data_IF_879950708307
#
_entry.id   IF_879950708307
#
_cell.length_a   1.000
_cell.length_b   1.000
_cell.length_c   1.000
_cell.angle_alpha   90.00
_cell.angle_beta   90.00
_cell.angle_gamma   90.00
#
_symmetry.space_group_name_H-M   'P 1'
#
loop_
_entity.id
_entity.type
_entity.pdbx_description
1 polymer ?
#
# COMPACT_ATOMS: atom_id res chain seq x y z
N UNK A 1 -8.49 38.27 39.49
CA UNK A 1 -8.68 36.72 39.44
C UNK A 1 -8.79 36.00 38.85
N UNK A 2 -10.16 36.53 38.37
CA UNK A 2 -10.90 35.69 37.29
C UNK A 2 -10.24 35.65 36.14
N UNK A 3 -9.77 36.53 35.55
CA UNK A 3 -9.51 36.19 34.47
C UNK A 3 -7.88 35.65 34.36
N UNK A 4 -7.20 36.05 35.26
CA UNK A 4 -6.03 34.05 35.48
C UNK A 4 -6.24 33.01 35.62
N UNK A 5 -7.58 32.71 36.08
CA UNK A 5 -7.88 31.22 36.50
C UNK A 5 -8.59 31.06 35.17
N UNK A 6 -9.35 32.12 34.40
CA UNK A 6 -9.97 31.26 32.87
C UNK A 6 -8.72 31.28 31.93
N UNK A 7 -7.78 31.74 32.10
CA UNK A 7 -6.18 31.83 31.18
C UNK A 7 -5.32 30.41 31.29
N UNK A 8 -5.58 29.64 32.55
CA UNK A 8 -5.07 28.35 32.86
C UNK A 8 -5.49 27.51 32.34
N UNK A 9 -5.31 26.70 32.18
CA UNK A 9 -5.99 25.45 31.33
C UNK A 9 -6.56 24.05 32.10
N UNK A 10 -7.07 24.98 32.92
CA UNK A 10 -8.22 24.30 33.92
C UNK A 10 -9.73 23.91 33.71
N UNK A 11 -9.95 24.36 32.27
CA UNK A 11 -11.52 23.82 31.90
C UNK A 11 -12.39 24.80 32.70
N UNK A 12 -12.11 25.52 33.04
CA UNK A 12 -12.95 27.10 34.35
C UNK A 12 -12.76 27.60 33.64
N UNK A 13 -13.85 28.61 32.90
CA UNK A 13 -14.19 29.99 32.64
C UNK A 13 -15.10 30.24 33.52
N UNK A 14 -14.45 31.69 34.50
CA UNK A 14 -15.04 32.31 35.03
C UNK A 14 -15.46 33.84 34.53
N UNK A 15 -14.92 34.24 33.00
CA UNK A 15 -15.27 35.11 32.36
C UNK A 15 -16.48 34.94 31.99
N UNK A 16 -17.55 36.00 31.83
CA UNK A 16 -18.72 36.06 31.25
C UNK A 16 -19.31 36.97 29.85
N UNK A 17 -18.14 37.57 29.35
CA UNK A 17 -17.52 38.08 27.91
C UNK A 17 -17.55 37.20 27.16
N UNK A 18 -18.42 37.06 26.19
CA UNK A 18 -18.53 35.90 25.09
C UNK A 18 -18.78 36.55 24.39
N UNK A 19 -18.00 36.59 23.32
CA UNK A 19 -17.97 37.05 21.46
C UNK A 19 -18.39 35.60 20.81
N UNK A 20 -19.25 36.05 20.21
CA UNK A 20 -19.48 35.11 18.63
C UNK A 20 -18.59 35.21 17.74
N UNK A 21 -17.89 34.40 17.30
CA UNK A 21 -16.61 34.13 16.10
C UNK A 21 -17.65 33.41 15.02
N UNK A 22 -17.58 33.62 13.98
CA UNK A 22 -17.80 33.13 12.47
C UNK A 22 -17.16 31.74 12.29
N UNK A 23 -17.09 30.97 11.71
CA UNK A 23 -16.49 29.73 11.29
C UNK A 23 -15.35 29.53 10.72
N UNK A 24 -15.55 30.67 9.77
CA UNK A 24 -14.08 31.45 9.17
C UNK A 24 -13.28 31.68 10.25
N UNK A 25 -14.03 32.95 10.90
CA UNK A 25 -13.18 33.62 12.11
C UNK A 25 -12.17 32.17 12.69
N UNK A 26 -12.26 31.39 13.47
CA UNK A 26 -12.30 30.21 14.41
C UNK A 26 -11.61 28.97 13.43
N UNK A 27 -11.73 29.37 11.99
CA UNK A 27 -10.46 28.12 11.18
C UNK A 27 -9.21 28.65 11.39
N UNK A 28 -9.05 30.48 11.55
CA UNK A 28 -7.73 30.83 11.63
C UNK A 28 -6.52 30.48 12.82
N UNK A 29 -7.59 30.18 14.03
CA UNK A 29 -7.14 29.90 15.05
C UNK A 29 -6.68 28.15 15.28
N UNK A 30 -7.71 27.68 14.82
CA UNK A 30 -6.93 25.63 14.57
C UNK A 30 -5.61 25.78 13.99
N UNK A 31 -4.56 25.67 15.02
CA UNK A 31 -3.48 25.11 14.87
C UNK A 31 -2.96 24.18 13.88
N UNK A 32 -2.42 24.92 12.58
CA UNK A 32 -2.34 23.31 11.57
C UNK A 32 -0.97 22.82 11.93
N UNK A 33 -0.95 22.06 12.76
CA UNK A 33 -0.31 20.71 13.35
C UNK A 33 0.05 20.17 11.99
N UNK A 34 1.09 20.30 11.35
CA UNK A 34 2.20 19.64 10.72
C UNK A 34 2.39 18.18 11.16
N UNK A 35 1.59 16.89 10.47
CA UNK A 35 1.25 15.43 10.93
C UNK A 35 2.57 15.09 10.53
N UNK A 36 3.68 14.86 11.77
CA UNK A 36 5.02 14.68 11.22
C UNK A 36 4.96 12.67 11.26
N UNK A 37 4.80 11.97 10.04
CA UNK A 37 5.69 10.81 10.07
C UNK A 37 7.45 10.39 10.23
N UNK A 38 7.31 9.94 11.71
CA UNK A 38 8.35 9.77 12.24
C UNK A 38 8.06 8.45 12.41
N UNK A 39 8.27 7.13 12.14
CA UNK A 39 8.68 5.87 12.77
C UNK A 39 10.12 5.10 12.98
N UNK A 40 9.80 4.82 13.94
CA UNK A 40 11.35 3.84 14.42
C UNK A 40 11.44 2.48 13.94
N UNK A 41 12.41 1.33 14.24
CA UNK A 41 12.67 0.69 13.24
C UNK A 41 13.26 0.16 11.93
N UNK A 42 12.49 -0.39 11.36
CA UNK A 42 12.71 -0.42 9.50
C UNK A 42 11.97 0.63 8.90
N UNK A 43 11.87 1.79 9.27
CA UNK A 43 11.06 2.76 8.57
C UNK A 43 12.22 3.37 7.32
N UNK A 44 11.26 3.43 6.43
CA UNK A 44 12.11 3.61 4.98
C UNK A 44 11.88 5.32 5.43
N UNK A 45 13.08 6.07 4.41
CA UNK A 45 13.17 7.39 4.42
C UNK A 45 12.07 7.87 3.29
N UNK A 46 11.04 8.74 3.78
CA UNK A 46 10.16 9.03 1.66
C UNK A 46 10.75 10.49 1.26
N UNK A 47 10.99 11.56 2.11
CA UNK A 47 11.56 12.64 2.18
C UNK A 47 11.45 13.62 3.02
N UNK A 48 11.55 14.78 2.79
CA UNK A 48 11.41 15.61 3.68
C UNK A 48 10.03 16.53 3.83
N UNK A 49 9.57 16.71 5.31
CA UNK A 49 7.89 17.33 5.40
C UNK A 49 8.28 19.02 4.49
N UNK A 50 7.48 19.49 3.67
CA UNK A 50 7.82 20.29 2.84
C UNK A 50 7.61 21.66 3.83
N UNK A 51 6.26 21.73 4.57
CA UNK A 51 6.53 22.31 6.12
C UNK A 51 7.81 23.00 7.38
N UNK A 52 8.02 21.64 7.49
CA UNK A 52 8.66 21.82 8.87
C UNK A 52 10.16 21.42 8.61
N UNK A 53 9.82 20.97 7.33
CA UNK A 53 11.50 20.57 7.03
C UNK A 53 12.43 18.87 7.85
N UNK A 54 11.07 18.50 8.48
CA UNK A 54 11.77 17.23 9.24
C UNK A 54 11.31 16.16 7.90
N UNK A 55 12.69 15.09 8.42
CA UNK A 55 12.24 13.67 7.55
C UNK A 55 11.24 12.65 8.01
N UNK A 56 10.49 12.13 6.76
CA UNK A 56 9.33 11.43 7.06
C UNK A 56 9.69 10.30 6.83
N UNK A 57 9.54 9.47 8.16
CA UNK A 57 9.88 8.10 8.50
C UNK A 57 8.80 7.35 8.22
N UNK A 58 8.46 6.21 7.69
CA UNK A 58 7.39 5.68 7.12
C UNK A 58 7.94 3.92 7.23
N UNK A 59 7.03 3.08 8.30
CA UNK A 59 7.41 1.70 8.79
C UNK A 59 5.88 1.29 7.39
N UNK A 60 5.60 0.93 6.76
CA UNK A 60 4.43 0.39 6.07
C UNK A 60 3.79 -0.83 6.80
N UNK A 61 4.57 -1.93 7.18
CA UNK A 61 4.26 -2.97 8.20
C UNK A 61 3.54 -2.78 9.68
N UNK A 62 4.00 -1.76 9.95
CA UNK A 62 3.32 -0.63 11.12
C UNK A 62 1.93 -0.37 11.23
N UNK A 63 1.67 -0.05 9.81
CA UNK A 63 0.33 0.41 9.62
C UNK A 63 -0.80 -0.35 9.41
N UNK A 64 -2.31 -0.07 9.50
CA UNK A 64 -3.15 -0.49 9.78
C UNK A 64 -3.94 -1.29 8.14
N UNK A 65 -3.06 -0.78 7.44
CA UNK A 65 -3.43 -0.64 6.06
C UNK A 65 -1.95 -0.47 4.72
N UNK A 66 -1.92 -1.71 4.61
CA UNK A 66 0.27 -1.44 3.87
C UNK A 66 -0.43 -0.73 2.51
N UNK A 67 -1.33 -0.90 2.28
CA UNK A 67 -1.56 -0.92 0.82
C UNK A 67 -1.24 0.90 0.40
N UNK A 68 -0.68 1.06 -0.58
CA UNK A 68 -0.40 2.32 -1.47
C UNK A 68 -0.71 2.47 -2.72
N UNK A 69 -0.76 4.29 -2.69
CA UNK A 69 -0.89 4.10 -4.18
C UNK A 69 -0.21 5.50 -4.70
N UNK A 70 0.33 5.16 -6.03
CA UNK A 70 1.50 6.28 -6.27
C UNK A 70 0.95 6.99 -7.85
N UNK A 71 0.63 8.29 -7.40
CA UNK A 71 0.24 9.20 -8.64
C UNK A 71 1.03 10.18 -9.50
N UNK A 72 1.09 10.29 -10.40
CA UNK A 72 1.83 11.82 -10.66
C UNK A 72 1.80 11.41 -12.58
N UNK A 73 2.06 13.00 -13.48
CA UNK A 73 1.96 12.96 -14.48
C UNK A 73 3.54 12.26 -15.34
N UNK A 74 3.61 11.74 -16.74
CA UNK A 74 4.18 10.93 -17.08
C UNK A 74 5.81 12.16 -16.85
N UNK A 75 7.19 11.59 -16.94
CA UNK A 75 8.02 12.01 -15.95
C UNK A 75 8.42 12.54 -14.15
N UNK A 76 7.26 12.32 -13.44
CA UNK A 76 7.16 13.70 -12.29
C UNK A 76 8.08 12.22 -11.61
N UNK A 77 8.81 10.76 -11.90
CA UNK A 77 9.33 9.90 -10.96
C UNK A 77 8.91 9.28 -10.62
N UNK A 78 7.43 8.93 -10.81
CA UNK A 78 6.56 7.96 -10.22
C UNK A 78 8.02 6.57 -9.80
N UNK A 79 8.17 5.83 -11.19
CA UNK A 79 8.65 4.60 -11.44
C UNK A 79 9.93 4.75 -10.37
N UNK A 80 10.87 5.92 -10.20
CA UNK A 80 11.65 5.87 -9.72
C UNK A 80 11.79 6.03 -8.48
N UNK A 81 10.55 6.47 -7.43
CA UNK A 81 10.25 6.34 -6.56
C UNK A 81 9.89 4.96 -5.91
N UNK A 82 9.27 4.33 -7.12
CA UNK A 82 8.79 2.67 -6.70
C UNK A 82 10.20 2.04 -6.59
N UNK A 83 11.27 2.22 -7.41
CA UNK A 83 12.17 1.24 -7.82
C UNK A 83 13.10 1.79 -6.11
N UNK A 84 13.27 2.65 -5.73
CA UNK A 84 13.66 3.23 -4.19
C UNK A 84 13.60 2.25 -2.94
N UNK A 85 12.28 2.17 -3.12
CA UNK A 85 11.24 1.70 -2.10
C UNK A 85 11.72 0.55 -2.24
N UNK A 86 11.27 -0.57 -3.86
CA UNK A 86 12.05 -1.90 -3.98
C UNK A 86 13.39 -2.06 -3.48
N UNK A 87 14.44 -1.32 -3.78
CA UNK A 87 15.70 -1.41 -3.20
C UNK A 87 15.75 -1.36 -2.00
N UNK A 88 15.06 -0.36 -1.11
CA UNK A 88 15.30 -0.36 0.14
C UNK A 88 14.84 -1.88 1.31
N UNK A 89 13.67 -2.38 0.79
CA UNK A 89 13.32 -3.12 1.13
C UNK A 89 14.03 -4.38 0.88
N UNK A 90 14.55 -4.53 -0.10
CA UNK A 90 15.49 -6.08 -0.87
C UNK A 90 16.65 -5.70 0.15
N UNK A 91 16.93 -4.79 0.61
CA UNK A 91 18.43 -4.10 0.95
C UNK A 91 18.32 -4.52 2.81
N UNK A 92 17.32 -3.70 3.41
CA UNK A 92 16.79 -3.60 5.01
C UNK A 92 16.08 -4.85 5.16
N UNK A 93 15.07 -5.66 4.22
CA UNK A 93 14.26 -6.71 5.32
C UNK A 93 14.44 -8.03 4.25
N UNK A 94 14.23 -8.80 4.67
CA UNK A 94 14.07 -10.41 4.04
C UNK A 94 12.86 -11.00 3.24
N UNK A 95 12.25 -9.83 3.16
CA UNK A 95 10.92 -10.09 2.43
C UNK A 95 11.15 -9.95 0.79
N UNK A 96 10.02 -10.96 0.13
CA UNK A 96 10.14 -11.32 -1.27
C UNK A 96 9.23 -10.45 -2.01
N UNK A 97 9.75 -9.47 -3.21
CA UNK A 97 9.16 -8.63 -3.69
C UNK A 97 8.49 -9.11 -5.36
N UNK A 98 6.84 -8.93 -5.48
CA UNK A 98 6.73 -9.50 -6.79
C UNK A 98 6.09 -8.22 -7.63
N UNK A 99 6.23 -7.95 -8.67
CA UNK A 99 6.36 -7.28 -9.50
C UNK A 99 5.51 -7.74 -10.96
N UNK A 100 4.61 -6.44 -11.09
CA UNK A 100 3.69 -6.70 -12.18
C UNK A 100 3.88 -5.78 -13.57
N UNK A 101 4.98 -5.47 -13.96
CA UNK A 101 5.50 -4.87 -15.18
C UNK A 101 5.08 -4.98 -16.55
N UNK A 102 4.04 -4.47 -17.11
CA UNK A 102 3.43 -4.74 -18.41
C UNK A 102 4.41 -3.79 -19.57
N UNK A 103 5.12 -3.03 -18.77
CA UNK A 103 5.97 -1.83 -19.63
C UNK A 103 7.56 -2.52 -19.75
N UNK A 104 7.90 -3.41 -18.85
CA UNK A 104 9.34 -3.50 -18.61
C UNK A 104 10.28 -2.36 -18.31
N UNK A 105 9.83 -1.96 -17.26
CA UNK A 105 10.52 -0.82 -16.96
C UNK A 105 11.47 -1.40 -15.73
N UNK A 106 11.50 -2.67 -14.99
CA UNK A 106 11.85 -2.68 -13.63
C UNK A 106 12.82 -4.02 -14.15
N UNK A 107 12.73 -4.59 -15.27
CA UNK A 107 14.07 -5.64 -15.64
C UNK A 107 15.00 -5.49 -15.19
N UNK A 108 15.90 -4.42 -15.64
CA UNK A 108 17.57 -3.83 -15.18
C UNK A 108 17.60 -3.86 -13.53
N UNK A 109 16.24 -3.65 -13.11
CA UNK A 109 16.79 -3.60 -11.37
C UNK A 109 16.94 -4.84 -11.04
N UNK A 110 15.68 -5.58 -10.89
CA UNK A 110 15.47 -7.45 -10.89
C UNK A 110 16.81 -7.75 -10.73
N UNK A 111 17.38 -7.74 -12.05
CA UNK A 111 18.36 -8.31 -12.82
C UNK A 111 19.83 -8.10 -11.51
N UNK A 112 19.82 -6.67 -11.60
CA UNK A 112 21.03 -6.50 -10.66
C UNK A 112 20.71 -6.83 -9.05
N UNK A 113 18.94 -6.96 -8.62
CA UNK A 113 19.21 -7.49 -7.19
C UNK A 113 19.17 -9.01 -7.27
N UNK A 114 19.60 -9.70 -7.91
CA UNK A 114 19.75 -11.19 -8.37
C UNK A 114 18.38 -12.00 -8.39
N UNK A 115 17.20 -11.00 -8.57
CA UNK A 115 15.73 -11.50 -8.97
C UNK A 115 15.56 -12.41 -10.16
N UNK A 116 14.06 -12.99 -10.18
CA UNK A 116 14.42 -13.41 -11.97
C UNK A 116 12.69 -12.42 -12.28
N UNK A 117 13.03 -12.67 -13.98
CA UNK A 117 12.25 -11.88 -14.81
C UNK A 117 11.91 -13.22 -15.51
N UNK A 118 10.32 -13.46 -15.26
CA UNK A 118 9.66 -13.88 -15.67
C UNK A 118 8.78 -13.25 -17.14
N UNK A 119 8.91 -13.63 -18.27
CA UNK A 119 8.03 -12.73 -19.20
C UNK A 119 7.09 -13.77 -19.82
N UNK A 120 5.81 -13.13 -19.94
CA UNK A 120 4.53 -13.66 -20.47
C UNK A 120 4.42 -13.42 -21.52
N UNK A 121 4.36 -14.17 -22.35
CA UNK A 121 4.18 -13.19 -24.06
C UNK A 121 3.70 -14.88 -25.06
N UNK A 122 3.01 -14.32 -26.11
CA UNK A 122 2.79 -15.74 -26.91
C UNK A 122 4.10 -15.95 -27.56
N UNK A 123 5.04 -15.43 -27.68
CA UNK A 123 6.32 -16.10 -28.26
C UNK A 123 7.37 -16.13 -27.03
N UNK A 124 7.07 -16.20 -26.00
CA UNK A 124 8.27 -16.29 -24.46
C UNK A 124 8.42 -17.82 -24.52
N UNK A 125 9.90 -17.71 -23.75
CA UNK A 125 10.12 -19.25 -23.46
C UNK A 125 9.61 -19.46 -21.97
N UNK A 126 9.15 -18.53 -21.59
CA UNK A 126 8.26 -18.83 -19.99
C UNK A 126 7.46 -19.04 -19.97
N UNK A 127 6.35 -20.04 -19.30
CA UNK A 127 5.39 -20.63 -19.02
C UNK A 127 5.03 -20.43 -17.36
N UNK A 128 3.51 -20.47 -17.13
CA UNK A 128 3.31 -20.67 -16.05
C UNK A 128 2.12 -21.98 -16.05
N UNK A 129 2.56 -22.67 -15.53
CA UNK A 129 1.34 -23.74 -15.10
C UNK A 129 0.49 -22.98 -14.12
N UNK A 130 -1.20 -22.98 -14.69
CA UNK A 130 -2.05 -22.64 -13.47
C UNK A 130 -2.21 -23.96 -13.02
N UNK A 131 -2.28 -25.19 -13.29
CA UNK A 131 -3.08 -26.37 -12.58
C UNK A 131 -1.57 -26.54 -11.42
N UNK A 132 -0.18 -26.07 -11.41
CA UNK A 132 0.51 -26.70 -10.81
C UNK A 132 -0.06 -26.64 -8.91
N UNK A 133 0.75 -27.32 -8.48
CA UNK A 133 -0.22 -27.29 -6.93
C UNK A 133 1.08 -27.39 -5.93
N UNK A 134 1.29 -26.82 -5.37
CA UNK A 134 2.18 -26.51 -3.98
C UNK A 134 1.57 -26.86 -2.83
N UNK A 135 1.52 -27.99 -2.58
CA UNK A 135 1.10 -28.96 -1.29
C UNK A 135 1.66 -28.51 -0.07
N UNK A 136 2.73 -27.70 -0.13
CA UNK A 136 3.72 -27.11 0.90
C UNK A 136 3.06 -25.31 1.36
N UNK A 137 2.38 -25.21 0.53
CA UNK A 137 2.06 -23.69 0.93
C UNK A 137 1.46 -23.27 1.98
N UNK A 138 0.81 -23.65 2.84
CA UNK A 138 0.19 -23.72 4.13
C UNK A 138 0.02 -24.66 5.49
N UNK A 139 0.83 -24.20 6.74
CA UNK A 139 -0.30 -25.23 7.37
C UNK A 139 -1.80 -24.76 7.81
N UNK A 140 -2.15 -24.07 7.47
CA UNK A 140 -3.74 -23.79 8.19
C UNK A 140 -4.56 -23.98 7.01
N UNK A 141 -4.37 -23.95 5.70
CA UNK A 141 -5.78 -23.78 4.72
C UNK A 141 -5.06 -25.14 3.74
N UNK A 142 -5.89 -25.67 3.75
CA UNK A 142 -6.20 -27.23 2.68
C UNK A 142 -5.76 -26.42 1.50
N UNK A 143 -4.35 -26.85 1.05
CA UNK A 143 -4.29 -26.28 -0.25
C UNK A 143 -5.02 -26.89 -1.71
N UNK A 144 -5.61 -27.87 -1.99
CA UNK A 144 -6.83 -28.30 -2.88
C UNK A 144 -7.58 -27.24 -3.03
N UNK A 145 -8.22 -27.12 -1.52
CA UNK A 145 -9.53 -26.23 -1.62
C UNK A 145 -9.47 -24.67 -2.08
N UNK A 146 -8.31 -24.44 -1.99
CA UNK A 146 -7.71 -22.97 -2.33
C UNK A 146 -7.22 -23.01 -4.12
N UNK A 147 -6.95 -24.01 -4.41
CA UNK A 147 -6.70 -24.46 -5.93
C UNK A 147 -7.62 -24.93 -6.82
N UNK A 148 -8.41 -25.08 -6.66
CA UNK A 148 -10.08 -25.49 -7.00
C UNK A 148 -10.64 -23.93 -7.23
N UNK A 149 -10.72 -23.35 -5.94
CA UNK A 149 -11.23 -21.87 -6.33
C UNK A 149 -10.07 -20.82 -7.06
N UNK A 150 -8.99 -21.06 -6.90
CA UNK A 150 -8.24 -20.37 -8.24
C UNK A 150 -8.95 -20.84 -9.38
N UNK A 151 -8.80 -22.05 -9.95
CA UNK A 151 -9.06 -23.04 -10.93
C UNK A 151 -10.37 -21.97 -11.75
N UNK A 152 -11.33 -22.43 -10.45
CA UNK A 152 -12.64 -21.84 -10.75
C UNK A 152 -12.61 -20.65 -11.26
N UNK A 153 -12.13 -19.48 -10.70
CA UNK A 153 -12.08 -17.79 -10.91
C UNK A 153 -11.06 -17.83 -12.54
N UNK A 154 -10.07 -18.87 -13.18
CA UNK A 154 -9.30 -18.50 -14.16
C UNK A 154 -10.19 -19.16 -14.81
N UNK A 155 -10.95 -19.78 -14.75
CA UNK A 155 -12.03 -20.20 -16.08
C UNK A 155 -13.15 -19.45 -16.42
N UNK A 156 -13.84 -18.92 -15.39
CA UNK A 156 -14.32 -17.48 -15.48
C UNK A 156 -14.13 -16.59 -16.10
N UNK A 157 -12.72 -16.10 -15.44
CA UNK A 157 -12.27 -15.31 -16.69
C UNK A 157 -11.94 -15.60 -18.25
N UNK A 158 -11.34 -16.10 -18.05
CA UNK A 158 -11.50 -17.05 -19.58
C UNK A 158 -12.62 -17.40 -20.62
N UNK A 159 -13.68 -17.90 -19.86
CA UNK A 159 -14.86 -17.69 -19.95
C UNK A 159 -15.71 -16.50 -20.68
N UNK A 160 -15.49 -15.59 -20.05
CA UNK A 160 -15.58 -14.05 -20.52
C UNK A 160 -17.39 -14.00 -20.11
N UNK A 161 -17.62 -14.71 -19.29
CA UNK A 161 -19.10 -14.39 -19.08
C UNK A 161 -19.63 -13.64 -18.00
N UNK A 162 -20.37 -12.49 -18.28
CA UNK A 162 -21.20 -11.63 -17.72
C UNK A 162 -21.57 -12.01 -16.17
N UNK A 163 -22.04 -12.97 -16.37
CA UNK A 163 -22.96 -13.88 -15.33
C UNK A 163 -21.98 -14.69 -14.27
N UNK A 164 -20.66 -15.07 -14.42
CA UNK A 164 -19.89 -15.89 -13.76
C UNK A 164 -20.08 -17.52 -14.44
N UNK A 165 -19.24 -18.33 -14.32
CA UNK A 165 -20.16 -19.45 -14.86
C UNK A 165 -21.28 -20.53 -14.09
N UNK A 166 -21.57 -21.46 -15.22
CA UNK A 166 -23.06 -22.23 -14.26
C UNK A 166 -22.63 -23.06 -13.65
N UNK A 167 -23.99 -23.04 -12.98
CA UNK A 167 -23.90 -24.25 -11.78
C UNK A 167 -23.39 -25.52 -12.39
N UNK A 168 -23.31 -26.24 -13.82
CA UNK A 168 -22.81 -27.29 -14.42
C UNK A 168 -21.52 -27.52 -14.76
N UNK A 169 -21.30 -25.96 -15.15
CA UNK A 169 -20.04 -25.89 -15.45
C UNK A 169 -18.60 -25.91 -13.96
N UNK A 170 -19.48 -25.21 -13.23
CA UNK A 170 -18.93 -25.49 -11.94
C UNK A 170 -18.21 -26.95 -11.23
N UNK A 171 -19.56 -27.79 -11.65
CA UNK A 171 -19.18 -28.93 -11.31
C UNK A 171 -18.64 -29.73 -11.99
N UNK A 172 -18.30 -29.61 -12.78
CA UNK A 172 -17.20 -30.20 -13.69
C UNK A 172 -15.80 -29.61 -13.64
N UNK A 173 -15.30 -28.37 -13.28
CA UNK A 173 -14.26 -28.18 -12.97
C UNK A 173 -13.51 -28.59 -11.59
N UNK A 174 -14.74 -28.76 -10.78
CA UNK A 174 -14.27 -28.98 -9.27
C UNK A 174 -14.20 -30.60 -9.36
#
# INVERSE_FOLDING_TARGET
EDGLVSSLPLGLNRIRIERSLTTSALAVFVPFVTQELFMGGDAMYYGLNALSGNMILLDRKQSRCPNGLVFGTPGSGKSMSCKREITYVMLTTKDNVIICDPEDEYSPLVNRLGGQVIRLSPNSRDYVNPLDINLNYSEEENPLALKSDFVLSFCELIMGSKTGLEAIEKTVID
#
